data_IF_924454864381
#
_entry.id   IF_924454864381
#
_cell.length_a   1.000
_cell.length_b   1.000
_cell.length_c   1.000
_cell.angle_alpha   90.00
_cell.angle_beta   90.00
_cell.angle_gamma   90.00
#
_symmetry.space_group_name_H-M   'P 1'
#
loop_
_entity.id
_entity.type
_entity.pdbx_description
1 polymer ?
#
# COMPACT_ATOMS: atom_id res chain seq x y z
N UNK A 1 3.35 0.34 -13.92
CA UNK A 1 2.37 0.86 -12.77
C UNK A 1 3.92 1.57 -12.01
N UNK A 2 3.70 2.14 -11.94
CA UNK A 2 4.22 3.37 -11.11
C UNK A 2 3.86 4.19 -9.94
N UNK A 3 4.44 4.50 -9.02
CA UNK A 3 5.03 4.78 -7.70
C UNK A 3 5.05 6.14 -7.33
N UNK A 4 4.17 7.04 -7.20
CA UNK A 4 4.38 8.53 -6.77
C UNK A 4 3.73 8.53 -5.60
N UNK A 5 4.06 9.77 -4.97
CA UNK A 5 3.51 10.60 -3.80
C UNK A 5 3.64 12.14 -4.56
N UNK A 6 1.81 12.24 -3.97
CA UNK A 6 1.37 13.68 -4.31
C UNK A 6 0.28 14.61 -2.99
N UNK A 7 -0.48 15.45 -3.73
CA UNK A 7 -1.57 15.56 -3.17
C UNK A 7 -2.54 15.69 -4.58
N UNK A 8 -3.86 15.13 -3.90
CA UNK A 8 -4.97 14.40 -4.67
C UNK A 8 -6.24 15.08 -4.62
N UNK A 9 -7.40 15.67 -5.72
CA UNK A 9 -8.68 16.01 -4.92
C UNK A 9 -9.12 14.56 -5.41
N UNK A 10 -8.76 14.18 -6.62
CA UNK A 10 -9.49 13.10 -7.71
C UNK A 10 -9.43 11.92 -7.26
N UNK A 11 -10.28 10.89 -6.81
CA UNK A 11 -10.23 9.49 -6.33
C UNK A 11 -11.16 8.60 -7.32
N UNK A 12 -10.56 7.53 -8.04
CA UNK A 12 -10.86 6.50 -8.33
C UNK A 12 -10.03 5.24 -8.73
N UNK A 13 -10.66 4.17 -9.90
CA UNK A 13 -9.94 2.65 -9.72
C UNK A 13 -8.82 2.59 -10.58
N UNK A 14 -8.15 4.15 -11.21
CA UNK A 14 -7.16 4.14 -12.42
C UNK A 14 -6.10 4.09 -11.48
N UNK A 15 -6.13 3.95 -10.38
CA UNK A 15 -5.18 4.35 -9.65
C UNK A 15 -5.28 3.44 -7.50
N UNK A 16 -4.65 3.16 -7.20
CA UNK A 16 -4.57 2.84 -5.79
C UNK A 16 -4.09 4.45 -4.94
N UNK A 17 -5.18 4.82 -3.91
CA UNK A 17 -4.35 5.79 -3.06
C UNK A 17 -4.31 5.48 -1.72
N UNK A 18 -2.96 5.47 -1.23
CA UNK A 18 -2.65 5.36 -0.24
C UNK A 18 -2.48 6.39 1.21
N UNK A 19 -2.92 6.62 2.27
CA UNK A 19 -2.80 7.28 3.15
C UNK A 19 -1.49 7.24 3.60
N UNK A 20 -0.12 8.10 3.82
CA UNK A 20 1.63 8.29 3.78
C UNK A 20 1.78 7.90 5.63
N UNK A 21 0.66 7.89 5.84
CA UNK A 21 0.58 7.70 7.38
C UNK A 21 0.67 6.43 7.89
N UNK A 22 1.02 5.14 6.80
CA UNK A 22 0.31 3.70 6.78
C UNK A 22 1.84 3.91 6.57
N UNK A 23 2.51 4.56 5.57
CA UNK A 23 3.40 4.03 4.59
C UNK A 23 5.16 4.29 4.92
N UNK A 24 6.03 3.49 5.04
CA UNK A 24 7.54 3.32 5.72
C UNK A 24 8.30 3.66 5.06
N UNK A 25 8.32 3.33 3.38
CA UNK A 25 8.71 3.74 2.52
C UNK A 25 8.23 3.26 0.84
N UNK A 26 8.51 4.04 -0.13
CA UNK A 26 7.96 3.46 -1.12
C UNK A 26 7.87 2.02 -2.06
N UNK A 27 9.10 1.18 -1.62
CA UNK A 27 9.21 0.14 -1.31
C UNK A 27 8.64 -1.00 -1.30
N UNK A 28 8.30 -0.54 0.11
CA UNK A 28 6.61 -1.51 0.49
C UNK A 28 5.35 -1.34 -0.28
N UNK A 29 5.14 -0.66 -0.84
CA UNK A 29 3.63 0.10 -1.89
C UNK A 29 3.99 -0.86 -2.77
N UNK A 30 5.36 -0.58 -4.03
CA UNK A 30 5.69 -1.67 -4.94
C UNK A 30 5.68 -2.80 -4.67
N UNK A 31 5.94 -3.26 -3.70
CA UNK A 31 6.01 -4.55 -3.03
C UNK A 31 4.43 -5.34 -3.13
N UNK A 32 4.06 -4.39 -2.36
CA UNK A 32 2.46 -4.64 -2.43
C UNK A 32 1.54 -5.34 -3.65
N UNK A 33 2.06 -4.05 -4.37
CA UNK A 33 1.75 -3.73 -5.92
C UNK A 33 2.01 -4.97 -6.43
N UNK A 34 3.07 -5.43 -6.63
CA UNK A 34 3.90 -6.61 -7.36
C UNK A 34 3.21 -7.66 -6.93
N UNK A 35 3.58 -7.74 -5.14
CA UNK A 35 2.18 -8.96 -5.44
C UNK A 35 0.88 -8.96 -5.84
N UNK A 36 -0.23 -8.20 -5.66
CA UNK A 36 -1.33 -7.77 -6.02
C UNK A 36 -1.33 -8.55 -7.69
N UNK A 37 -0.73 -7.62 -8.58
CA UNK A 37 -0.32 -7.88 -9.93
C UNK A 37 -0.60 -9.29 -10.22
N UNK A 38 0.64 -9.80 -9.34
CA UNK A 38 1.05 -11.23 -9.83
C UNK A 38 -0.27 -11.96 -9.42
N UNK A 39 -0.91 -11.80 -8.84
CA UNK A 39 -1.65 -12.67 -8.03
C UNK A 39 -3.29 -12.45 -9.18
N UNK A 40 -3.79 -11.42 -9.64
CA UNK A 40 -4.34 -10.84 -10.37
C UNK A 40 -4.38 -11.54 -11.59
N UNK A 41 -2.91 -11.92 -12.25
CA UNK A 41 -3.00 -12.21 -13.76
C UNK A 41 -2.97 -13.83 -13.76
N UNK A 42 -2.58 -14.42 -12.46
CA UNK A 42 -2.91 -16.11 -11.87
C UNK A 42 -4.44 -16.17 -11.81
N UNK A 43 -5.18 -15.49 -11.95
CA UNK A 43 -6.45 -15.47 -11.58
C UNK A 43 -7.00 -16.01 -10.16
N UNK A 44 -6.28 -15.17 -9.16
CA UNK A 44 -6.28 -15.53 -7.70
C UNK A 44 -6.57 -14.36 -7.06
N UNK A 45 -6.94 -13.28 -7.57
CA UNK A 45 -7.32 -12.44 -7.26
C UNK A 45 -8.48 -12.22 -6.31
N UNK A 46 -8.99 -11.74 -4.94
CA UNK A 46 -9.33 -11.34 -3.43
C UNK A 46 -10.62 -10.79 -4.47
N UNK A 47 -10.26 -9.17 -4.97
CA UNK A 47 -11.75 -8.09 -5.61
C UNK A 47 -11.53 -8.21 -6.85
N UNK A 48 -12.45 -7.81 -7.55
CA UNK A 48 -12.88 -7.38 -9.09
C UNK A 48 -12.43 -6.08 -9.66
N UNK A 49 -11.29 -5.51 -8.53
CA UNK A 49 -10.87 -4.22 -8.88
C UNK A 49 -9.35 -4.11 -8.52
N UNK A 50 -9.02 -4.00 -9.21
CA UNK A 50 -7.04 -3.60 -8.86
C UNK A 50 -6.74 -2.77 -7.84
N UNK A 51 -7.04 -1.58 -7.98
CA UNK A 51 -6.97 -0.72 -6.75
C UNK A 51 -7.08 -0.82 -5.79
N UNK A 52 -8.33 -2.15 -5.60
CA UNK A 52 -8.90 -2.57 -4.07
C UNK A 52 -8.06 -3.65 -4.23
N UNK A 53 -7.61 -4.32 -4.79
CA UNK A 53 -6.55 -5.97 -4.80
C UNK A 53 -5.20 -5.16 -4.59
N UNK A 54 -4.85 -4.46 -4.93
CA UNK A 54 -3.10 -3.66 -4.02
C UNK A 54 -3.53 -2.86 -3.17
N UNK A 55 -4.81 -2.22 -1.89
CA UNK A 55 -4.94 -2.10 -0.91
C UNK A 55 -4.96 -3.19 -0.39
N UNK A 56 -5.68 -3.94 -0.54
CA UNK A 56 -5.98 -5.48 0.30
C UNK A 56 -4.50 -6.01 0.83
N UNK A 57 -3.49 -6.34 -0.46
CA UNK A 57 -2.08 -6.51 -0.55
C UNK A 57 -1.11 -5.99 0.62
N UNK A 58 -1.50 -4.53 0.19
CA UNK A 58 -0.78 -3.66 1.29
C UNK A 58 -0.95 -3.86 2.75
N UNK A 59 -2.57 -3.87 2.74
CA UNK A 59 -3.12 -4.24 4.35
C UNK A 59 -2.95 -5.41 4.92
N UNK A 60 -2.08 -6.24 4.22
CA UNK A 60 -1.95 -7.90 4.75
C UNK A 60 -3.28 -8.36 4.93
N UNK A 61 -4.70 -8.16 4.21
CA UNK A 61 -5.57 -8.67 5.04
C UNK A 61 -6.69 -9.14 3.21
N UNK A 62 -7.85 -9.46 4.06
CA UNK A 62 -8.66 -10.27 3.22
C UNK A 62 -10.25 -9.15 3.22
N UNK A 63 -9.88 -8.66 4.06
CA UNK A 63 -10.60 -7.74 4.91
C UNK A 63 -11.04 -6.27 4.21
N UNK A 64 -12.01 -5.73 3.31
CA UNK A 64 -12.03 -4.81 2.37
C UNK A 64 -12.06 -3.50 3.44
N UNK A 65 -13.28 -3.77 4.36
CA UNK A 65 -13.55 -2.60 5.03
C UNK A 65 -12.18 -2.58 5.70
N UNK A 66 -11.29 -3.30 6.42
CA UNK A 66 -9.74 -2.72 7.09
C UNK A 66 -9.24 -2.14 5.75
N UNK A 67 -9.02 -2.89 4.83
CA UNK A 67 -8.04 -2.14 3.72
C UNK A 67 -8.68 -0.69 3.05
N UNK A 68 -9.62 -0.45 3.07
CA UNK A 68 -10.55 1.03 2.69
C UNK A 68 -10.01 1.62 3.95
N UNK A 69 -9.76 1.66 5.15
CA UNK A 69 -9.21 2.58 6.59
C UNK A 69 -7.88 3.42 5.60
N UNK A 70 -7.26 2.69 5.00
CA UNK A 70 -6.09 3.51 4.62
C UNK A 70 -5.98 4.14 3.08
N UNK A 71 -7.22 4.11 2.57
CA UNK A 71 -7.27 4.95 1.74
C UNK A 71 -6.70 6.36 2.06
N UNK A 72 -6.30 6.86 1.26
CA UNK A 72 -5.92 8.58 1.16
C UNK A 72 -6.98 9.18 1.23
N UNK A 73 -6.97 10.81 2.11
CA UNK A 73 -8.33 11.54 1.63
C UNK A 73 -7.28 12.71 1.08
N UNK A 74 -6.46 13.20 1.09
CA UNK A 74 -5.59 14.66 0.17
C UNK A 74 -3.80 14.27 -0.46
N UNK A 75 -3.43 13.99 0.75
CA UNK A 75 -1.90 13.09 0.46
C UNK A 75 -2.01 11.98 0.13
N UNK A 76 -1.48 11.38 -0.88
CA UNK A 76 -1.30 10.26 -1.43
C UNK A 76 0.04 9.17 -1.72
N UNK A 77 0.46 8.09 -1.44
CA UNK A 77 0.83 7.55 -2.06
C UNK A 77 0.12 6.87 -2.95
N UNK A 78 0.54 7.04 -4.09
CA UNK A 78 -0.17 6.63 -5.43
C UNK A 78 0.39 5.21 -6.15
N UNK A 79 -0.37 4.24 -6.69
CA UNK A 79 -0.06 3.38 -7.13
C UNK A 79 -0.62 3.62 -8.41
N UNK A 80 -0.17 3.76 -9.65
CA UNK A 80 -0.87 4.28 -10.96
C UNK A 80 -0.82 3.29 -11.74
N UNK A 81 -2.41 2.60 -12.14
CA UNK A 81 -2.90 1.63 -12.87
C UNK A 81 -3.23 1.98 -14.41
N UNK A 82 -3.58 2.77 -14.44
CA UNK A 82 -4.42 3.53 -15.65
C UNK A 82 -3.56 4.90 -15.71
N UNK A 83 -2.07 5.51 -16.62
CA UNK A 83 -1.56 6.35 -16.47
C UNK A 83 -2.48 7.44 -17.68
N UNK A 84 -3.58 6.66 -18.69
CA UNK A 84 -3.86 7.71 -18.63
C UNK A 84 -5.02 8.13 -18.25
N UNK A 85 -6.17 7.66 -17.84
CA UNK A 85 -7.17 8.11 -16.95
C UNK A 85 -5.80 8.75 -15.51
N UNK A 86 -5.21 8.46 -15.21
CA UNK A 86 -4.42 9.42 -14.36
C UNK A 86 -3.95 10.60 -14.55
N UNK A 87 -3.37 10.54 -15.90
CA UNK A 87 -2.79 12.15 -16.48
C UNK A 87 -4.00 13.06 -17.07
N UNK A 88 -5.34 12.88 -16.52
CA UNK A 88 -6.39 13.48 -16.77
C UNK A 88 -6.60 14.37 -15.11
N UNK A 89 -5.99 14.09 -14.43
CA UNK A 89 -6.73 14.27 -13.25
C UNK A 89 -5.59 15.39 -12.63
N UNK A 90 -6.22 16.48 -11.64
CA UNK A 90 -5.08 17.15 -10.69
C UNK A 90 -4.46 16.69 -9.84
N UNK A 91 -3.46 16.36 -10.10
CA UNK A 91 -2.34 15.38 -9.04
C UNK A 91 -0.78 16.30 -9.16
N UNK A 92 -0.92 16.98 -7.54
CA UNK A 92 0.62 17.39 -7.82
C UNK A 92 1.32 16.63 -7.04
N UNK A 93 2.57 16.32 -8.04
CA UNK A 93 3.32 15.26 -7.58
C UNK A 93 4.52 16.01 -6.65
N UNK A 94 5.25 15.06 -6.02
CA UNK A 94 6.07 16.35 -4.81
C UNK A 94 6.60 14.81 -4.29
N UNK A 95 7.96 15.02 -3.81
CA UNK A 95 9.16 14.31 -3.08
C UNK A 95 8.72 13.54 -2.65
N UNK A 96 8.79 12.37 -2.00
CA UNK A 96 8.25 11.31 -0.95
C UNK A 96 9.47 11.69 0.28
N UNK A 97 8.87 12.20 1.39
CA UNK A 97 9.70 12.12 2.46
C UNK A 97 8.44 11.11 3.64
N UNK A 98 9.43 10.13 4.24
CA UNK A 98 8.37 8.99 4.98
C UNK A 98 7.53 9.89 6.69
N UNK A 99 6.64 10.08 6.54
CA UNK A 99 5.55 11.30 7.99
C UNK A 99 4.85 9.85 8.25
N UNK A 100 4.96 8.38 8.37
CA UNK A 100 4.21 7.65 8.80
C UNK A 100 3.93 7.80 10.16
N UNK A 101 2.97 7.30 10.66
CA UNK A 101 2.98 7.17 12.26
C UNK A 101 3.38 5.73 12.37
N UNK A 102 4.21 5.43 12.98
CA UNK A 102 4.67 4.13 13.35
C UNK A 102 4.05 3.13 14.51
N UNK A 103 3.28 4.03 15.41
CA UNK A 103 2.39 3.32 16.24
C UNK A 103 0.54 2.63 15.51
N UNK A 104 0.40 3.60 13.92
CA UNK A 104 -0.45 3.52 13.17
C UNK A 104 0.15 1.98 12.24
N UNK A 105 1.58 1.74 11.68
CA UNK A 105 2.11 1.19 11.42
C UNK A 105 2.23 -0.37 12.15
N UNK A 106 2.69 -0.42 13.05
CA UNK A 106 2.35 -1.40 14.07
C UNK A 106 1.57 -2.10 14.46
N UNK A 107 0.35 -1.17 14.26
CA UNK A 107 -0.77 -1.63 15.02
C UNK A 107 -1.65 -2.74 13.64
N UNK A 108 -1.46 -2.47 12.54
CA UNK A 108 -1.77 -2.64 11.10
C UNK A 108 -1.13 -3.60 10.90
N UNK A 109 0.30 -4.11 11.16
CA UNK A 109 1.23 -5.31 10.86
C UNK A 109 1.19 -6.01 11.74
N UNK A 110 0.69 -5.73 12.93
CA UNK A 110 0.82 -6.79 14.31
C UNK A 110 2.14 -6.79 14.51
N UNK A 111 3.23 -5.49 14.53
CA UNK A 111 4.03 -5.54 14.86
C UNK A 111 4.28 -5.19 16.62
N UNK A 112 4.99 -5.98 17.22
CA UNK A 112 5.48 -5.49 18.38
C UNK A 112 6.25 -4.52 18.52
N UNK A 113 6.22 -4.43 19.65
CA UNK A 113 7.68 -3.11 20.32
C UNK A 113 8.74 -4.43 20.45
N UNK A 114 8.67 -5.93 21.25
CA UNK A 114 9.58 -6.29 21.44
C UNK A 114 10.19 -6.82 19.83
N UNK A 115 9.82 -7.12 19.23
CA UNK A 115 10.46 -7.36 17.50
C UNK A 115 11.01 -6.22 16.96
N UNK A 116 10.61 -5.14 17.01
CA UNK A 116 10.61 -3.59 16.54
C UNK A 116 12.10 -3.60 17.49
N UNK A 117 12.45 -4.06 19.00
CA UNK A 117 13.24 -3.41 19.76
C UNK A 117 14.46 -4.54 19.30
N UNK A 118 14.04 -5.98 18.79
CA UNK A 118 15.22 -6.33 18.04
C UNK A 118 15.32 -6.05 16.98
N UNK A 119 14.82 -5.93 15.83
CA UNK A 119 15.33 -5.69 14.71
C UNK A 119 15.70 -4.22 14.19
N UNK A 120 15.16 -3.83 14.65
CA UNK A 120 15.54 -2.05 14.71
C UNK A 120 14.59 -1.06 13.92
N UNK A 121 14.50 0.11 14.07
CA UNK A 121 13.69 0.89 13.67
C UNK A 121 13.88 0.79 12.13
N UNK A 122 15.18 0.84 11.68
CA UNK A 122 15.77 1.05 10.22
C UNK A 122 15.51 -0.04 9.76
N UNK A 123 15.09 -1.36 10.06
CA UNK A 123 14.53 -2.68 9.37
C UNK A 123 13.00 -2.89 9.50
N UNK A 124 12.44 -1.45 9.62
CA UNK A 124 10.37 -1.74 9.72
C UNK A 124 10.45 -1.98 8.08
N UNK A 125 10.87 -1.31 7.41
CA UNK A 125 10.29 -1.70 6.19
C UNK A 125 10.28 -3.41 5.41
N UNK A 126 11.33 -4.17 6.14
CA UNK A 126 11.85 -5.32 6.05
C UNK A 126 10.72 -5.99 6.33
N UNK A 127 10.08 -5.96 7.84
CA UNK A 127 8.95 -6.56 8.57
C UNK A 127 7.72 -6.17 8.17
N UNK A 128 7.43 -4.83 7.69
CA UNK A 128 6.23 -4.69 6.80
C UNK A 128 6.21 -5.88 5.25
N UNK A 129 7.27 -5.66 4.52
CA UNK A 129 7.40 -6.48 3.44
C UNK A 129 7.20 -7.73 3.72
N UNK A 130 7.48 -8.66 4.64
CA UNK A 130 7.69 -9.73 5.36
C UNK A 130 5.84 -9.79 5.17
N UNK A 131 4.84 -9.40 6.44
CA UNK A 131 3.78 -9.51 6.35
C UNK A 131 2.85 -9.54 5.18
N UNK A 132 3.46 -8.43 4.01
CA UNK A 132 2.74 -8.93 2.53
C UNK A 132 3.14 -9.71 2.05
N UNK A 133 4.41 -10.36 1.93
CA UNK A 133 4.66 -11.86 1.81
C UNK A 133 3.97 -12.79 2.10
N UNK A 134 4.21 -13.25 3.65
CA UNK A 134 3.42 -13.83 4.22
C UNK A 134 1.99 -13.91 3.78
N UNK A 135 0.99 -12.81 3.87
CA UNK A 135 -0.35 -12.60 3.85
C UNK A 135 -0.12 -13.34 1.92
N UNK A 136 0.40 -12.77 1.44
CA UNK A 136 0.64 -13.31 -0.37
C UNK A 136 0.59 -14.99 -0.33
N UNK A 137 1.36 -15.51 0.28
CA UNK A 137 1.85 -16.56 0.46
C UNK A 137 0.71 -17.68 0.95
N UNK A 138 -0.10 -17.36 1.93
CA UNK A 138 -1.18 -18.08 2.56
C UNK A 138 -2.81 -17.92 1.90
N UNK A 139 -2.73 -17.32 0.43
CA UNK A 139 -3.68 -17.32 -0.43
C UNK A 139 -4.08 -18.51 -1.21
N UNK A 140 -2.86 -19.10 -2.00
CA UNK A 140 -2.37 -20.61 -2.42
C UNK A 140 -3.26 -21.65 -1.97
#
# INVERSE_FOLDING_TARGET
MRVTFGISKVFGDFACFIDPKFVVDLSTVEFAAKKALKNWNDGRRISKNLAIEILLYFAATRQIETAKRLTAKDKAVVVVIDEDEFSKIDFEEMDFVPSYDLKAVMDLYDITEEELKIVGLKKLPMLVRERIALFSLLGE
#
